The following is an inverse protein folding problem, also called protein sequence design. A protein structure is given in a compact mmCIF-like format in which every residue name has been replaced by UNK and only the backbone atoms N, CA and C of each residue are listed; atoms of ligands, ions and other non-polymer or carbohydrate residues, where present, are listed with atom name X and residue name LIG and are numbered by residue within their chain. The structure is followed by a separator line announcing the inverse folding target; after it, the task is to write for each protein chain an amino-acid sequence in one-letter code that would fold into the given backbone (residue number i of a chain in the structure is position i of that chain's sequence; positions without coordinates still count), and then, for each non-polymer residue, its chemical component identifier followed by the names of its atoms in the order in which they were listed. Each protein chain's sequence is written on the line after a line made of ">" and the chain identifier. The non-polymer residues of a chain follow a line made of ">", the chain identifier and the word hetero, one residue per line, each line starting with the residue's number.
data_IF_794626278542
#
_entry.id   IF_794626278542
#
_cell.length_a   1.000
_cell.length_b   1.000
_cell.length_c   1.000
_cell.angle_alpha   90.00
_cell.angle_beta   90.00
_cell.angle_gamma   90.00
#
_symmetry.space_group_name_H-M   'P 1'
#
loop_
_entity.id
_entity.type
_entity.pdbx_description
1 polymer ?
#
# COMPACT_ATOMS: atom_id res chain seq x y z
N UNK A 1 -12.37 -34.26 -18.00
CA UNK A 1 -13.12 -32.96 -17.63
C UNK A 1 -12.68 -32.45 -16.35
N UNK A 2 -11.90 -31.40 -16.60
CA UNK A 2 -11.79 -30.26 -15.24
C UNK A 2 -12.35 -29.42 -15.68
N UNK A 3 -13.78 -29.03 -14.99
CA UNK A 3 -14.76 -27.84 -15.36
C UNK A 3 -14.66 -26.48 -14.78
N UNK A 4 -13.18 -26.29 -14.15
CA UNK A 4 -12.87 -24.95 -13.19
C UNK A 4 -11.59 -24.96 -13.88
N UNK A 5 -10.96 -23.31 -14.16
CA UNK A 5 -9.96 -23.36 -14.38
C UNK A 5 -8.99 -23.01 -13.16
N UNK A 6 -7.96 -23.67 -12.76
CA UNK A 6 -7.23 -23.70 -11.63
C UNK A 6 -7.28 -21.83 -11.34
N UNK A 7 -7.75 -21.80 -10.23
CA UNK A 7 -7.06 -20.62 -9.72
C UNK A 7 -5.96 -19.68 -10.32
N UNK A 8 -6.33 -18.48 -10.28
CA UNK A 8 -5.23 -17.74 -10.88
C UNK A 8 -4.04 -18.10 -9.61
N UNK A 9 -3.10 -18.32 -10.35
CA UNK A 9 -1.88 -18.45 -9.34
C UNK A 9 -0.83 -17.38 -9.91
N UNK A 10 -0.85 -16.44 -9.21
CA UNK A 10 -0.07 -15.49 -9.17
C UNK A 10 1.38 -16.11 -8.93
N UNK A 11 2.28 -15.86 -10.13
CA UNK A 11 3.55 -15.93 -10.17
C UNK A 11 4.13 -15.12 -9.09
N UNK A 12 5.71 -15.68 -8.47
CA UNK A 12 6.30 -14.80 -6.87
C UNK A 12 6.59 -13.33 -7.68
N UNK A 13 6.92 -13.50 -8.75
CA UNK A 13 7.65 -11.91 -9.73
C UNK A 13 6.46 -11.21 -9.94
N UNK A 14 4.77 -11.28 -10.27
CA UNK A 14 3.93 -10.52 -10.08
C UNK A 14 3.59 -10.13 -8.61
N UNK A 15 3.28 -11.28 -7.98
CA UNK A 15 3.09 -11.02 -6.13
C UNK A 15 4.30 -9.65 -6.00
N UNK A 16 5.76 -9.48 -5.97
CA UNK A 16 6.62 -9.36 -5.48
C UNK A 16 6.80 -7.40 -6.50
N UNK A 17 5.97 -7.30 -7.82
CA UNK A 17 5.46 -6.38 -8.59
C UNK A 17 4.29 -5.75 -7.67
N UNK A 18 3.05 -6.33 -8.09
CA UNK A 18 2.43 -5.23 -6.47
C UNK A 18 2.56 -5.20 -5.41
N UNK A 19 3.72 -6.42 -4.44
CA UNK A 19 4.16 -5.75 -3.51
C UNK A 19 4.65 -4.13 -3.85
N UNK A 20 5.77 -4.11 -4.46
CA UNK A 20 6.84 -2.68 -4.87
C UNK A 20 5.96 -2.06 -5.07
N UNK A 21 5.11 -2.24 -5.74
CA UNK A 21 3.83 -1.02 -6.34
C UNK A 21 3.00 -0.41 -4.72
N UNK A 22 2.77 -1.11 -3.96
CA UNK A 22 2.00 -1.16 -2.45
C UNK A 22 3.22 -0.04 -1.50
N UNK A 23 4.35 -0.33 -1.94
CA UNK A 23 5.59 -0.04 -1.27
C UNK A 23 5.37 1.50 -1.91
N UNK A 24 5.69 1.61 -2.49
CA UNK A 24 5.70 2.77 -3.42
C UNK A 24 4.39 4.10 -3.11
N UNK A 25 3.23 3.31 -3.10
CA UNK A 25 1.94 4.21 -2.63
C UNK A 25 1.92 4.55 -1.36
N UNK A 26 2.98 3.64 -0.48
CA UNK A 26 3.20 4.18 0.85
C UNK A 26 3.85 4.84 1.00
N UNK A 27 5.02 5.30 -0.06
CA UNK A 27 6.09 6.90 0.32
C UNK A 27 5.41 7.70 -0.16
N UNK A 28 4.77 7.61 -1.37
CA UNK A 28 3.91 9.28 -1.47
C UNK A 28 2.86 9.88 -0.68
N UNK A 29 2.16 8.51 -0.52
CA UNK A 29 1.32 8.95 0.73
C UNK A 29 2.25 9.46 1.92
N UNK A 30 3.39 9.32 2.49
CA UNK A 30 3.93 9.50 3.48
C UNK A 30 4.26 10.63 3.20
N UNK A 31 5.59 10.84 2.08
CA UNK A 31 5.93 12.44 1.09
C UNK A 31 4.39 13.62 1.37
N UNK A 32 3.56 13.26 0.97
CA UNK A 32 2.24 13.71 0.94
C UNK A 32 1.93 14.14 2.44
N UNK A 33 1.73 13.27 3.65
CA UNK A 33 1.82 13.75 5.02
C UNK A 33 2.63 14.79 5.31
N UNK A 34 4.28 14.36 5.28
CA UNK A 34 4.80 15.42 5.75
C UNK A 34 4.80 16.51 4.53
N UNK A 35 4.46 17.02 3.95
CA UNK A 35 4.26 18.40 3.11
C UNK A 35 3.18 18.97 3.48
N UNK A 36 1.96 17.98 3.87
CA UNK A 36 0.83 18.85 4.22
C UNK A 36 1.05 19.93 5.17
N UNK A 37 1.46 19.60 5.94
CA UNK A 37 1.97 20.70 7.27
C UNK A 37 2.04 22.29 6.87
N UNK A 38 3.15 22.50 5.39
CA UNK A 38 3.50 23.87 5.06
C UNK A 38 2.58 24.67 4.06
N UNK A 39 1.10 23.69 3.53
CA UNK A 39 0.41 24.30 3.03
C UNK A 39 -0.96 25.16 3.45
N UNK A 40 -0.91 24.52 4.60
CA UNK A 40 -2.57 24.54 5.16
C UNK A 40 -2.39 25.24 6.89
N UNK A 41 -2.93 26.15 7.04
CA UNK A 41 -3.00 26.87 8.57
C UNK A 41 -3.77 25.76 9.80
N UNK A 42 -3.11 25.20 10.87
CA UNK A 42 -3.48 24.75 11.60
C UNK A 42 -5.02 24.59 12.00
N UNK A 43 -5.96 23.45 11.03
CA UNK A 43 -7.56 23.64 11.57
C UNK A 43 -7.72 21.94 11.95
N UNK A 44 -8.94 21.26 12.31
CA UNK A 44 -9.29 20.19 12.30
C UNK A 44 -9.23 19.59 11.20
N UNK A 45 -9.46 19.85 10.29
CA UNK A 45 -9.60 19.01 9.10
C UNK A 45 -8.30 18.81 8.71
N UNK A 46 -7.04 19.22 9.59
CA UNK A 46 -5.71 18.91 9.24
C UNK A 46 -5.32 17.38 9.76
N UNK A 47 -5.33 17.51 11.09
CA UNK A 47 -5.71 16.47 12.20
C UNK A 47 -5.98 15.33 11.58
N UNK A 48 -7.41 15.76 10.32
CA UNK A 48 -7.79 14.36 9.98
C UNK A 48 -7.34 13.79 8.72
N UNK A 49 -7.03 14.81 7.76
CA UNK A 49 -5.81 14.23 6.87
C UNK A 49 -4.98 13.94 6.96
N UNK A 50 -4.10 14.31 8.23
CA UNK A 50 -2.76 13.68 8.66
C UNK A 50 -3.58 12.27 9.29
N UNK A 51 -4.35 12.08 10.10
CA UNK A 51 -4.35 10.52 10.29
C UNK A 51 -4.86 10.08 9.27
N UNK A 52 -5.71 9.99 8.06
CA UNK A 52 -5.90 9.15 7.33
C UNK A 52 -4.92 9.03 6.08
N UNK A 53 -3.87 10.04 5.86
CA UNK A 53 -2.77 9.63 5.33
C UNK A 53 -1.62 8.74 6.27
N UNK A 54 -1.52 9.08 7.49
CA UNK A 54 -0.60 7.50 8.07
C UNK A 54 -1.34 6.45 8.26
N UNK A 55 -2.99 6.42 7.96
CA UNK A 55 -3.56 5.26 7.46
C UNK A 55 -3.59 4.43 6.04
N UNK A 56 -3.20 5.19 5.43
CA UNK A 56 -2.90 5.35 4.02
C UNK A 56 -1.31 4.66 3.58
N UNK A 57 -0.76 5.19 4.42
CA UNK A 57 0.89 4.72 4.23
C UNK A 57 0.97 3.91 5.06
N UNK A 58 0.25 3.47 5.81
CA UNK A 58 0.57 1.89 6.67
C UNK A 58 0.01 1.12 6.21
N UNK A 59 -1.75 0.95 5.57
CA UNK A 59 -1.87 0.28 4.88
C UNK A 59 -1.45 -0.25 3.36
N UNK A 60 -0.66 0.80 3.06
CA UNK A 60 0.08 0.14 1.69
C UNK A 60 1.64 -0.64 1.77
N UNK A 61 1.99 0.04 3.19
CA UNK A 61 3.01 -0.80 3.76
C UNK A 61 2.75 -2.53 3.79
N UNK A 62 1.49 -2.43 4.89
CA UNK A 62 1.14 -3.58 5.04
C UNK A 62 0.89 -4.59 4.34
N UNK A 63 0.00 -4.33 3.33
CA UNK A 63 -0.01 -5.15 1.91
C UNK A 63 0.87 -5.34 1.08
N UNK A 64 2.06 -4.66 0.70
CA UNK A 64 3.02 -4.94 0.48
C UNK A 64 4.37 -5.93 1.34
N UNK A 65 3.71 -5.54 2.62
CA UNK A 65 5.01 -7.10 3.72
C UNK A 65 3.82 -8.42 3.20
N UNK A 66 2.58 -8.15 3.26
CA UNK A 66 1.69 -9.39 3.19
C UNK A 66 2.44 -10.32 1.61
N UNK A 67 2.00 -9.05 0.68
CA UNK A 67 2.33 -9.86 -0.59
C UNK A 67 4.00 -10.55 -0.59
N UNK A 68 4.90 -9.73 -0.23
CA UNK A 68 5.96 -10.38 0.01
C UNK A 68 6.21 -11.62 0.54
N UNK A 69 5.45 -11.39 1.52
CA UNK A 69 5.50 -13.07 2.80
C UNK A 69 4.33 -13.96 2.20
N UNK A 70 4.02 -13.94 1.09
CA UNK A 70 2.69 -14.63 -0.04
C UNK A 70 3.62 -15.14 -1.06
N UNK A 71 4.58 -14.29 -1.37
CA UNK A 71 5.62 -14.65 -2.79
C UNK A 71 6.65 -15.65 -2.01
N UNK A 72 7.20 -15.19 -1.01
CA UNK A 72 8.52 -16.15 -0.19
C UNK A 72 7.48 -17.57 -0.11
N UNK A 73 6.73 -17.59 -0.23
CA UNK A 73 5.89 -18.95 -0.09
C UNK A 73 5.74 -20.03 -1.64
N UNK A 74 6.08 -19.46 -2.22
CA UNK A 74 5.68 -20.09 -3.84
C UNK A 74 6.85 -20.79 -4.12
#
# INVERSE_FOLDING_TARGET
>A
MEIFPKEPVFTEEELLRFANIFDNAGQVFLAGLVIAPFFSNLDINRLFILTLGVLAASSSWLASWRLTKEASKL
#
